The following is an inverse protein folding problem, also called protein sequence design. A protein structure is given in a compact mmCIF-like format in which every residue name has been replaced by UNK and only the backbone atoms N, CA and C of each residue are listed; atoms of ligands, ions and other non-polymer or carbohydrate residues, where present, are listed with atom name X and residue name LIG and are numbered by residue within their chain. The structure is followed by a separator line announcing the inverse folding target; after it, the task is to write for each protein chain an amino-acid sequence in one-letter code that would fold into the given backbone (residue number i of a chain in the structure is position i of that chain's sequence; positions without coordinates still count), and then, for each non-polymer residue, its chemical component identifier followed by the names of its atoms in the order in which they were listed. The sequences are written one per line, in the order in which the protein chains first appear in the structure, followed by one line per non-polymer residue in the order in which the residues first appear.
data_IF_872325313109
#
_entry.id   IF_872325313109
#
_cell.length_a   1.000
_cell.length_b   1.000
_cell.length_c   1.000
_cell.angle_alpha   90.00
_cell.angle_beta   90.00
_cell.angle_gamma   90.00
#
_symmetry.space_group_name_H-M   'P 1'
#
loop_
_entity.id
_entity.type
_entity.pdbx_description
1 polymer ?
#
# COMPACT_ATOMS: atom_id res chain seq x y z
N UNK A 1 1.25 -11.07 17.17
CA UNK A 1 2.10 -9.67 15.96
C UNK A 1 0.62 -10.41 14.88
N UNK A 2 -0.07 -9.35 15.14
CA UNK A 2 -1.15 -9.12 14.47
C UNK A 2 -0.65 -8.99 12.49
N UNK A 3 -0.59 -10.04 11.84
CA UNK A 3 -0.28 -10.06 10.53
C UNK A 3 -1.56 -9.40 9.64
N UNK A 4 -1.22 -9.10 8.29
CA UNK A 4 -2.29 -8.81 7.58
C UNK A 4 -3.47 -9.77 7.17
N UNK A 5 -3.17 -11.19 7.38
CA UNK A 5 -3.82 -12.52 7.34
C UNK A 5 -4.96 -12.29 8.16
N UNK A 6 -4.92 -11.56 9.11
CA UNK A 6 -5.65 -11.34 10.38
C UNK A 6 -6.68 -9.98 10.03
N UNK A 7 -6.94 -9.16 8.94
CA UNK A 7 -7.49 -8.52 8.46
C UNK A 7 -9.47 -8.97 8.77
N UNK A 8 -10.26 -8.38 9.80
CA UNK A 8 -11.27 -8.94 9.83
C UNK A 8 -12.33 -8.33 8.36
N UNK A 9 -13.25 -9.40 8.39
CA UNK A 9 -13.77 -9.12 7.35
C UNK A 9 -14.25 -7.89 6.79
N UNK A 10 -14.60 -6.84 8.41
CA UNK A 10 -15.26 -5.48 8.28
C UNK A 10 -13.96 -4.60 8.33
N UNK A 11 -12.69 -4.93 7.88
CA UNK A 11 -11.18 -4.01 8.09
C UNK A 11 -11.54 -2.58 7.03
N UNK A 12 -12.59 -2.69 6.46
CA UNK A 12 -12.63 -1.72 4.93
C UNK A 12 -13.07 -0.89 5.86
N UNK A 13 -14.19 -0.97 6.67
CA UNK A 13 -14.83 0.02 7.75
C UNK A 13 -14.01 0.22 9.09
N UNK A 14 -12.89 -0.02 8.93
CA UNK A 14 -11.89 0.42 10.38
C UNK A 14 -10.72 1.14 10.10
N UNK A 15 -11.25 2.27 9.76
CA UNK A 15 -9.82 3.03 9.31
C UNK A 15 -8.32 2.79 10.40
N UNK A 16 -9.27 3.23 11.81
CA UNK A 16 -8.25 3.28 12.91
C UNK A 16 -7.46 2.52 13.04
N UNK A 17 -8.48 0.71 12.81
CA UNK A 17 -6.85 -0.51 13.21
C UNK A 17 -6.39 -0.52 12.10
N UNK A 18 -6.70 -0.40 10.65
CA UNK A 18 -5.58 -0.65 9.65
C UNK A 18 -4.53 0.67 9.56
N UNK A 19 -4.62 1.73 9.96
CA UNK A 19 -3.80 2.61 10.30
C UNK A 19 -2.55 2.09 11.50
N UNK A 20 -3.39 1.28 12.38
CA UNK A 20 -2.20 1.29 13.31
C UNK A 20 -1.51 -0.05 13.47
N UNK A 21 -2.22 -0.99 12.48
CA UNK A 21 -1.53 -2.23 11.76
C UNK A 21 -0.10 -1.81 10.80
N UNK A 22 -0.73 -0.50 10.00
CA UNK A 22 0.52 0.02 9.32
C UNK A 22 1.93 0.74 9.88
N UNK A 23 0.98 1.28 10.73
CA UNK A 23 2.07 1.86 11.54
C UNK A 23 2.90 0.68 12.21
N UNK A 24 2.48 0.20 12.71
CA UNK A 24 3.64 -1.03 13.67
C UNK A 24 4.46 -1.59 13.06
N UNK A 25 3.71 -2.56 11.63
CA UNK A 25 4.42 -2.77 10.69
C UNK A 25 5.57 -2.41 10.22
N UNK A 26 5.48 -0.70 9.65
CA UNK A 26 6.47 0.06 9.50
C UNK A 26 7.21 0.21 10.42
N UNK A 27 7.04 0.20 11.81
CA UNK A 27 8.26 0.54 13.35
C UNK A 27 9.21 -0.56 12.90
N UNK A 28 8.74 -1.80 12.98
CA UNK A 28 9.17 -3.21 12.71
C UNK A 28 10.07 -3.44 12.06
N UNK A 29 10.27 -2.42 10.49
CA UNK A 29 11.35 -2.58 9.55
C UNK A 29 11.59 -3.48 9.19
N UNK A 30 10.93 -4.66 9.17
CA UNK A 30 11.84 -6.27 8.88
C UNK A 30 11.52 -6.31 7.45
N UNK A 31 10.36 -5.37 6.43
CA UNK A 31 10.50 -5.82 4.72
C UNK A 31 10.25 -4.35 4.23
N UNK A 32 10.68 -4.10 3.22
CA UNK A 32 10.90 -2.88 2.20
C UNK A 32 9.56 -2.99 1.85
N UNK A 33 8.50 -3.90 1.68
CA UNK A 33 7.40 -4.01 0.99
C UNK A 33 5.94 -4.52 1.77
N UNK A 34 5.34 -4.30 1.86
CA UNK A 34 3.80 -4.94 2.63
C UNK A 34 2.54 -4.44 1.06
N UNK A 35 2.49 -6.41 1.18
CA UNK A 35 1.25 -6.57 0.25
C UNK A 35 -0.02 -6.49 1.08
N UNK A 36 -1.28 -5.64 1.24
CA UNK A 36 -2.47 -5.14 1.44
C UNK A 36 -3.23 -5.47 0.24
N UNK A 37 -4.51 -5.96 0.70
CA UNK A 37 -5.94 -5.78 0.05
C UNK A 37 -6.09 -4.91 -0.54
N UNK A 38 -6.42 -5.05 -1.37
CA UNK A 38 -7.06 -3.56 -2.16
C UNK A 38 -8.36 -3.14 -1.63
N UNK A 39 -8.94 -1.91 -1.27
CA UNK A 39 -10.43 -1.56 -0.82
C UNK A 39 -11.37 -1.19 -1.62
N UNK A 40 -10.58 -1.12 -3.08
CA UNK A 40 -11.52 -0.80 -4.34
C UNK A 40 -11.67 -1.73 -5.02
N UNK A 41 -10.92 -2.96 -5.32
CA UNK A 41 -11.26 -3.69 -6.15
C UNK A 41 -10.72 -5.26 -5.31
N UNK A 42 -12.10 -5.55 -5.25
CA UNK A 42 -12.16 -7.06 -4.66
C UNK A 42 -11.07 -8.18 -4.85
N UNK A 43 -10.09 -8.77 -4.65
CA UNK A 43 -8.93 -9.85 -5.64
C UNK A 43 -7.83 -9.19 -5.83
N UNK A 44 -7.83 -8.05 -6.17
CA UNK A 44 -6.41 -7.25 -6.08
C UNK A 44 -5.71 -6.89 -4.52
N UNK A 45 -4.52 -6.57 -5.54
CA UNK A 45 -3.31 -6.03 -4.11
C UNK A 45 -2.65 -4.93 -4.13
N UNK A 46 -2.85 -4.00 -3.49
CA UNK A 46 -1.55 -2.74 -3.31
C UNK A 46 -0.20 -2.89 -2.38
N UNK A 47 0.37 -2.61 -2.70
CA UNK A 47 1.94 -2.09 -2.16
C UNK A 47 2.32 -1.22 -1.13
N UNK A 48 2.51 -1.28 -0.16
CA UNK A 48 3.06 -0.20 0.93
C UNK A 48 4.72 -0.27 0.78
N UNK A 49 5.38 0.74 0.83
CA UNK A 49 6.60 0.88 0.83
C UNK A 49 7.11 1.14 2.35
N UNK A 50 8.18 0.85 2.80
CA UNK A 50 8.71 1.46 3.89
C UNK A 50 10.16 2.15 3.95
N UNK A 51 9.90 3.74 3.70
CA UNK A 51 10.78 4.29 3.60
C UNK A 51 11.97 4.14 4.38
N UNK A 52 12.05 3.53 5.55
CA UNK A 52 12.85 3.63 6.98
C UNK A 52 13.71 2.00 6.31
N UNK A 53 13.28 1.51 5.49
CA UNK A 53 13.80 0.08 5.18
C UNK A 53 15.19 0.35 4.20
N UNK A 54 16.53 -0.47 4.44
CA UNK A 54 17.91 0.13 3.82
C UNK A 54 17.85 -0.18 2.45
N UNK A 55 16.72 -1.47 2.43
CA UNK A 55 16.71 -1.66 0.31
C UNK A 55 15.97 -0.32 0.01
N UNK A 56 14.94 0.18 1.02
CA UNK A 56 14.16 1.59 0.44
C UNK A 56 14.74 2.71 -0.91
N UNK A 57 16.26 2.95 -0.33
CA UNK A 57 17.13 4.09 -0.73
C UNK A 57 17.98 3.61 -2.02
N UNK A 58 17.33 1.81 -2.62
CA UNK A 58 17.75 0.79 -3.90
C UNK A 58 16.45 1.19 -5.11
N UNK A 59 15.41 1.82 -4.71
CA UNK A 59 14.36 1.65 -5.33
C UNK A 59 14.73 3.41 -6.23
N UNK A 60 14.88 2.15 -7.62
CA UNK A 60 14.66 3.05 -8.79
C UNK A 60 13.14 3.63 -9.62
N UNK A 61 12.98 5.14 -9.41
CA UNK A 61 11.93 5.69 -10.59
C UNK A 61 12.28 5.87 -11.62
N UNK A 62 12.08 5.51 -12.40
CA UNK A 62 12.10 5.37 -14.06
C UNK A 62 11.19 6.45 -14.32
N UNK A 63 11.67 7.62 -15.35
CA UNK A 63 10.31 8.31 -15.82
C UNK A 63 9.99 7.40 -16.89
N UNK A 64 8.31 7.48 -16.90
CA UNK A 64 7.79 6.65 -17.98
C UNK A 64 7.47 7.71 -19.15
N UNK A 65 8.10 7.06 -20.01
CA UNK A 65 8.32 7.62 -21.80
C UNK A 65 7.26 8.12 -22.84
N UNK A 66 6.15 7.52 -22.12
CA UNK A 66 4.24 8.25 -22.58
C UNK A 66 4.16 8.34 -21.14
N UNK A 67 3.97 9.84 -21.24
CA UNK A 67 3.33 10.19 -19.58
C UNK A 67 1.83 9.85 -20.10
N UNK A 68 1.33 9.36 -18.82
CA UNK A 68 -0.25 9.40 -18.58
C UNK A 68 -1.14 10.42 -18.50
N UNK A 69 -1.69 10.68 -19.68
CA UNK A 69 -2.91 11.73 -19.44
C UNK A 69 -4.69 11.11 -19.36
N UNK A 70 -4.89 11.52 -18.26
CA UNK A 70 -6.45 11.30 -18.12
C UNK A 70 -7.34 11.59 -19.59
N UNK A 71 -7.63 10.57 -19.33
CA UNK A 71 -9.42 10.64 -20.41
C UNK A 71 -10.22 11.84 -20.05
N UNK A 72 -10.40 12.97 -21.20
CA UNK A 72 -11.38 14.01 -20.84
C UNK A 72 -12.52 13.36 -20.53
N UNK A 73 -12.98 12.74 -20.58
CA UNK A 73 -14.76 11.95 -20.24
C UNK A 73 -14.67 11.65 -18.38
N UNK A 74 -13.35 11.61 -17.62
CA UNK A 74 -13.11 11.50 -16.91
C UNK A 74 -13.98 12.60 -15.83
N UNK A 75 -13.83 13.69 -16.43
CA UNK A 75 -13.77 15.21 -15.71
C UNK A 75 -15.23 16.34 -16.24
N UNK A 76 -15.75 15.27 -17.79
CA UNK A 76 -16.79 16.01 -18.36
C UNK A 76 -18.20 15.35 -17.69
#
# INVERSE_FOLDING_TARGET
MRSLADLLRDWIDRESLTQSIGIEWRRTNRALGLWVPSAVEPGENNIVLNPDHMSFASITVSVERNPFSFDDRIFS
#
